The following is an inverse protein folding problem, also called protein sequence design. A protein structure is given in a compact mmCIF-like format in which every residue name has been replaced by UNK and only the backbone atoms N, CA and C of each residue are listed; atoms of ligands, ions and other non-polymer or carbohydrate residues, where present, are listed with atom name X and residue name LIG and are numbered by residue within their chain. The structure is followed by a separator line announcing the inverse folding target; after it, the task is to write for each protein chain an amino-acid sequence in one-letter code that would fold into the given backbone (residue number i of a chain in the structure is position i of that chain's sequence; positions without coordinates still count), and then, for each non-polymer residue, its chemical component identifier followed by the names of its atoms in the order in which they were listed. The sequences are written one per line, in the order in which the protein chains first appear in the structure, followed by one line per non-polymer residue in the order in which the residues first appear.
data_IF_500833793565
#
_entry.id   IF_500833793565
#
_cell.length_a   1.000
_cell.length_b   1.000
_cell.length_c   1.000
_cell.angle_alpha   90.00
_cell.angle_beta   90.00
_cell.angle_gamma   90.00
#
_symmetry.space_group_name_H-M   'P 1'
#
loop_
_entity.id
_entity.type
_entity.pdbx_description
1 polymer ?
#
# COMPACT_ATOMS: atom_id res chain seq x y z
N UNK A 1 -20.05 -20.56 -61.32
CA UNK A 1 -19.23 -18.70 -60.23
C UNK A 1 -19.92 -19.01 -59.24
N UNK A 2 -18.52 -18.85 -57.94
CA UNK A 2 -18.86 -19.81 -56.76
C UNK A 2 -19.80 -18.86 -55.67
N UNK A 3 -19.94 -18.87 -54.94
CA UNK A 3 -20.05 -19.25 -53.29
C UNK A 3 -20.20 -18.23 -52.17
N UNK A 4 -20.53 -17.88 -52.22
CA UNK A 4 -20.88 -16.62 -50.45
C UNK A 4 -20.33 -17.25 -49.72
N UNK A 5 -19.64 -16.57 -48.94
CA UNK A 5 -19.37 -17.05 -47.29
C UNK A 5 -19.41 -16.05 -46.26
N UNK A 6 -20.58 -16.68 -46.19
CA UNK A 6 -20.58 -15.87 -44.29
C UNK A 6 -19.69 -16.50 -43.32
N UNK A 7 -19.05 -14.90 -42.77
CA UNK A 7 -18.44 -15.03 -41.63
C UNK A 7 -19.21 -14.52 -40.51
N UNK A 8 -19.81 -15.11 -39.61
CA UNK A 8 -20.53 -14.97 -38.13
C UNK A 8 -18.94 -15.70 -36.90
N UNK A 9 -18.56 -14.52 -36.79
CA UNK A 9 -17.24 -13.98 -35.83
C UNK A 9 -18.27 -14.63 -33.94
N UNK A 10 -17.81 -15.73 -33.82
CA UNK A 10 -18.46 -16.78 -32.55
C UNK A 10 -17.70 -15.62 -31.09
N UNK A 11 -18.06 -15.98 -30.58
CA UNK A 11 -17.71 -15.41 -29.10
C UNK A 11 -17.25 -16.36 -28.41
N UNK A 12 -15.35 -16.63 -28.20
CA UNK A 12 -15.06 -17.33 -27.47
C UNK A 12 -15.45 -17.18 -26.13
N UNK A 13 -16.78 -18.26 -25.76
CA UNK A 13 -16.87 -18.09 -24.43
C UNK A 13 -15.94 -19.01 -23.65
N UNK A 14 -15.13 -17.95 -22.48
CA UNK A 14 -14.13 -18.77 -21.67
C UNK A 14 -14.82 -20.30 -20.85
N UNK A 15 -14.36 -21.32 -21.09
CA UNK A 15 -14.80 -22.24 -20.42
C UNK A 15 -14.54 -22.32 -18.62
N UNK A 16 -15.26 -22.66 -18.09
CA UNK A 16 -15.03 -22.22 -16.67
C UNK A 16 -15.08 -23.79 -16.24
N UNK A 17 -13.39 -24.01 -15.42
CA UNK A 17 -13.06 -25.44 -15.35
C UNK A 17 -13.89 -25.75 -14.17
N UNK A 18 -14.79 -26.78 -14.42
CA UNK A 18 -15.20 -27.33 -12.91
C UNK A 18 -14.32 -27.43 -11.77
N UNK A 19 -14.28 -27.04 -10.57
CA UNK A 19 -14.13 -27.66 -9.24
C UNK A 19 -13.76 -29.50 -9.14
N UNK A 20 -12.40 -30.13 -9.04
CA UNK A 20 -11.88 -31.32 -8.98
C UNK A 20 -12.34 -31.30 -7.25
N UNK A 21 -13.45 -32.17 -6.83
CA UNK A 21 -13.79 -32.59 -5.97
C UNK A 21 -12.78 -33.63 -5.05
N UNK A 22 -12.10 -32.77 -4.13
CA UNK A 22 -11.13 -33.94 -3.16
C UNK A 22 -11.73 -34.73 -2.40
N UNK A 23 -11.40 -35.84 -2.29
CA UNK A 23 -12.00 -37.54 -1.15
C UNK A 23 -11.91 -36.45 0.10
N UNK A 24 -12.38 -36.83 1.33
CA UNK A 24 -12.17 -36.39 2.70
C UNK A 24 -10.87 -36.75 3.00
N UNK A 25 -10.62 -37.84 2.52
CA UNK A 25 -9.27 -38.62 3.01
C UNK A 25 -7.93 -37.64 2.78
N UNK A 26 -8.03 -37.02 1.46
CA UNK A 26 -7.56 -36.35 0.51
C UNK A 26 -7.05 -35.00 1.55
N UNK A 27 -8.43 -34.24 2.07
CA UNK A 27 -8.71 -32.91 2.72
C UNK A 27 -7.71 -33.52 4.06
N UNK A 28 -8.06 -34.42 4.73
CA UNK A 28 -7.52 -34.69 5.80
C UNK A 28 -6.10 -34.96 5.92
N UNK A 29 -5.63 -35.30 4.91
CA UNK A 29 -4.05 -34.98 5.25
C UNK A 29 -3.26 -33.72 4.47
N UNK A 30 -3.76 -32.78 4.15
CA UNK A 30 -3.21 -31.63 4.40
C UNK A 30 -3.35 -31.07 5.48
N UNK A 31 -1.87 -30.65 6.23
CA UNK A 31 -1.65 -29.80 6.93
C UNK A 31 -2.35 -28.52 6.70
N UNK A 32 -3.81 -28.29 7.65
CA UNK A 32 -4.13 -26.91 7.37
C UNK A 32 -3.24 -25.75 8.04
N UNK A 33 -3.03 -24.41 7.52
CA UNK A 33 -2.69 -23.58 8.65
C UNK A 33 -3.47 -23.38 9.61
N UNK A 34 -3.46 -22.21 10.08
CA UNK A 34 -4.01 -21.56 11.49
C UNK A 34 -5.33 -21.43 10.62
N UNK A 35 -5.99 -21.46 11.13
CA UNK A 35 -7.41 -21.11 11.22
C UNK A 35 -8.02 -19.50 10.43
N UNK A 36 -8.53 -19.52 9.42
CA UNK A 36 -8.75 -18.66 8.87
C UNK A 36 -9.52 -17.25 9.63
N UNK A 37 -10.18 -17.81 10.63
CA UNK A 37 -11.08 -16.73 11.61
C UNK A 37 -10.46 -16.63 12.56
N UNK A 38 -9.86 -17.30 13.41
CA UNK A 38 -8.65 -16.98 14.10
C UNK A 38 -7.65 -16.38 13.99
N UNK A 39 -7.28 -16.35 12.63
CA UNK A 39 -5.99 -15.56 12.27
C UNK A 39 -6.38 -14.02 11.83
N UNK A 40 -7.94 -13.90 11.37
CA UNK A 40 -8.63 -12.71 11.25
C UNK A 40 -8.68 -11.91 12.45
N UNK A 41 -9.29 -12.44 13.67
CA UNK A 41 -9.54 -12.28 14.67
C UNK A 41 -7.98 -12.08 15.41
N UNK A 42 -7.15 -12.61 15.00
CA UNK A 42 -6.01 -12.23 15.86
C UNK A 42 -5.44 -10.78 15.35
N UNK A 43 -5.96 -10.60 13.83
CA UNK A 43 -5.18 -9.72 13.03
C UNK A 43 -6.19 -8.25 14.05
N UNK A 44 -7.26 -8.41 13.72
CA UNK A 44 -8.11 -7.32 14.57
C UNK A 44 -7.96 -7.48 15.69
N UNK A 45 -7.87 -7.85 16.79
CA UNK A 45 -7.55 -7.70 17.88
C UNK A 45 -5.85 -7.14 18.12
N UNK A 46 -4.84 -8.01 17.56
CA UNK A 46 -3.68 -6.46 17.58
C UNK A 46 -4.07 -5.42 17.24
N UNK A 47 -4.08 -4.73 16.17
CA UNK A 47 -4.71 -3.74 15.25
C UNK A 47 -5.17 -2.56 16.43
N UNK A 48 -6.33 -3.47 16.85
CA UNK A 48 -7.00 -2.74 18.29
C UNK A 48 -5.80 -2.40 19.39
N UNK A 49 -5.42 -3.47 19.76
CA UNK A 49 -4.34 -2.89 21.18
C UNK A 49 -3.50 -1.96 20.89
N UNK A 50 -2.95 -2.09 19.77
CA UNK A 50 -1.66 -1.33 19.07
C UNK A 50 -2.01 0.35 18.95
N UNK A 51 -3.10 0.85 18.85
CA UNK A 51 -3.90 1.94 18.19
C UNK A 51 -4.25 2.09 19.70
N UNK A 52 -5.21 1.55 20.39
CA UNK A 52 -5.44 2.09 22.27
C UNK A 52 -3.98 2.48 22.76
N UNK A 53 -3.23 1.28 22.92
CA UNK A 53 -1.81 1.58 23.39
C UNK A 53 -1.66 2.79 23.49
N UNK A 54 -1.21 2.92 21.85
CA UNK A 54 -0.60 4.48 22.00
C UNK A 54 -1.37 5.67 21.86
N UNK A 55 -2.54 5.34 22.16
CA UNK A 55 -3.42 6.77 22.72
C UNK A 55 -3.36 7.24 24.07
N UNK A 56 -2.70 6.01 25.34
CA UNK A 56 -2.18 6.05 26.29
C UNK A 56 -1.74 8.00 27.27
N UNK A 57 -2.09 8.14 27.74
CA UNK A 57 -1.75 9.50 28.53
C UNK A 57 -0.08 9.73 28.69
N UNK A 58 0.69 9.11 28.47
CA UNK A 58 2.02 9.13 28.47
C UNK A 58 2.63 9.34 27.00
N UNK A 59 2.93 10.46 26.59
CA UNK A 59 3.95 10.32 25.61
C UNK A 59 4.73 9.72 25.26
N UNK A 60 5.75 9.09 26.34
CA UNK A 60 7.38 8.66 26.31
C UNK A 60 6.81 7.67 26.47
N UNK A 61 5.84 6.79 26.91
CA UNK A 61 5.34 4.98 26.80
C UNK A 61 4.68 4.90 25.08
N UNK A 62 4.00 5.90 24.73
CA UNK A 62 3.72 6.08 23.38
C UNK A 62 5.02 5.71 22.78
N UNK A 63 5.79 6.50 22.65
CA UNK A 63 7.34 6.84 21.41
C UNK A 63 8.23 5.71 22.01
N UNK A 64 8.21 5.03 22.93
CA UNK A 64 8.55 3.80 22.92
C UNK A 64 7.96 2.55 22.90
N UNK A 65 6.37 2.58 23.17
CA UNK A 65 5.81 1.50 21.97
C UNK A 65 6.10 1.48 20.89
N UNK A 66 6.12 2.38 20.01
CA UNK A 66 5.99 3.11 18.72
C UNK A 66 7.45 2.40 18.23
N UNK A 67 8.73 2.76 19.13
CA UNK A 67 9.67 2.68 18.71
C UNK A 67 9.82 0.75 19.22
N UNK A 68 9.60 0.73 19.79
CA UNK A 68 9.74 -0.67 20.55
C UNK A 68 8.71 -1.61 18.65
N UNK A 69 7.46 -1.71 18.83
CA UNK A 69 6.82 -2.10 17.84
C UNK A 69 7.96 -2.19 15.95
N UNK A 70 8.23 -0.70 16.00
CA UNK A 70 9.29 -0.59 14.17
C UNK A 70 9.97 -0.94 14.75
N UNK A 71 11.21 -1.32 15.87
CA UNK A 71 12.30 -2.33 15.94
C UNK A 71 12.29 -3.46 16.22
N UNK A 72 11.19 -4.58 16.72
CA UNK A 72 11.37 -5.60 16.85
C UNK A 72 9.37 -6.63 16.26
N UNK A 73 8.03 -5.39 16.68
CA UNK A 73 7.16 -6.00 17.10
C UNK A 73 6.44 -6.33 14.93
N UNK A 74 6.79 -4.73 14.45
CA UNK A 74 5.81 -4.46 13.18
C UNK A 74 5.81 -5.53 11.85
N UNK A 75 7.03 -6.20 11.97
CA UNK A 75 7.16 -6.92 10.71
C UNK A 75 6.34 -8.44 10.72
N UNK A 76 6.44 -8.62 12.08
CA UNK A 76 5.27 -9.83 12.30
C UNK A 76 3.91 -8.89 12.35
N UNK A 77 3.49 -8.23 12.67
CA UNK A 77 2.16 -7.53 12.88
C UNK A 77 1.61 -7.64 11.19
N UNK A 78 3.12 -7.07 10.51
CA UNK A 78 2.89 -6.84 9.25
C UNK A 78 2.08 -7.80 8.21
N UNK A 79 3.08 -9.14 8.79
CA UNK A 79 2.93 -10.46 8.27
C UNK A 79 1.23 -10.98 8.45
N UNK A 80 0.98 -10.46 9.80
CA UNK A 80 0.12 -10.62 10.15
C UNK A 80 -1.62 -10.10 9.07
N UNK A 81 -1.28 -9.11 9.19
CA UNK A 81 -2.00 -8.51 8.99
C UNK A 81 -2.23 -8.42 6.83
N UNK A 82 -1.25 -8.34 6.43
CA UNK A 82 -0.96 -8.49 5.01
C UNK A 82 -2.20 -9.50 4.27
N UNK A 83 -2.60 -10.18 5.24
CA UNK A 83 -3.54 -11.34 4.74
C UNK A 83 -5.06 -10.68 4.96
N UNK A 84 -5.21 -9.64 6.07
CA UNK A 84 -6.48 -8.92 6.34
C UNK A 84 -7.51 -8.30 5.05
N UNK A 85 -8.43 -8.31 4.95
CA UNK A 85 -9.00 -7.35 4.42
C UNK A 85 -8.57 -5.73 3.63
N UNK A 86 -8.64 -5.51 2.62
CA UNK A 86 -7.95 -4.15 2.10
C UNK A 86 -9.04 -3.04 2.87
N UNK A 87 -10.32 -2.93 3.17
CA UNK A 87 -11.04 -1.97 4.21
C UNK A 87 -11.44 -1.85 5.40
N UNK A 88 -10.54 -3.34 6.17
CA UNK A 88 -10.50 -3.43 7.20
C UNK A 88 -9.49 -2.71 7.91
N UNK A 89 -9.29 -2.25 9.43
CA UNK A 89 -8.47 -1.96 10.31
C UNK A 89 -6.90 -2.44 10.19
N UNK A 90 -6.59 -3.71 10.35
CA UNK A 90 -5.35 -4.17 10.37
C UNK A 90 -5.02 -4.11 8.26
N UNK A 91 -5.87 -4.47 7.50
CA UNK A 91 -5.46 -4.26 6.31
C UNK A 91 -5.20 -2.10 5.97
N UNK A 92 -5.21 -1.73 6.59
CA UNK A 92 -5.32 -0.03 6.42
C UNK A 92 -4.05 -0.18 6.63
N UNK A 93 -3.53 -0.57 8.45
CA UNK A 93 -2.47 -0.47 8.92
C UNK A 93 -1.03 -1.08 8.23
N UNK A 94 -1.15 -2.22 7.42
CA UNK A 94 -0.53 -2.74 6.83
C UNK A 94 -0.13 -1.96 5.52
N UNK A 95 -0.76 -1.48 4.77
CA UNK A 95 -1.19 -0.13 3.76
C UNK A 95 0.08 0.60 4.43
N UNK A 96 -0.16 1.29 5.26
CA UNK A 96 0.44 2.44 5.58
C UNK A 96 2.07 2.04 6.02
N UNK A 97 2.40 0.88 6.54
CA UNK A 97 3.74 0.66 6.82
C UNK A 97 4.64 0.02 6.07
N UNK A 98 3.78 -0.69 4.65
CA UNK A 98 4.28 -0.75 3.45
C UNK A 98 4.84 0.58 2.86
N UNK A 99 4.22 1.52 2.92
CA UNK A 99 4.44 2.82 2.20
C UNK A 99 5.64 3.26 2.85
N UNK A 100 5.35 3.26 4.35
CA UNK A 100 6.69 3.65 4.77
C UNK A 100 8.02 3.18 4.80
N UNK A 101 7.96 1.74 4.77
CA UNK A 101 8.98 0.77 4.26
C UNK A 101 9.67 0.93 2.79
N UNK A 102 8.74 1.81 1.71
CA UNK A 102 8.95 1.81 0.15
C UNK A 102 9.53 3.23 0.37
N UNK A 103 9.35 3.75 1.33
CA UNK A 103 10.40 5.41 1.50
C UNK A 103 11.38 5.15 2.09
N UNK A 104 11.94 4.64 3.11
CA UNK A 104 12.98 3.91 3.71
C UNK A 104 13.82 3.44 2.99
N UNK A 105 13.23 2.50 2.39
CA UNK A 105 14.32 1.63 1.03
C UNK A 105 15.07 2.35 0.25
N UNK A 106 14.08 3.63 -0.69
CA UNK A 106 14.64 4.07 -1.60
C UNK A 106 13.97 5.56 -1.34
N UNK A 107 15.27 6.54 -0.37
CA UNK A 107 14.33 7.86 0.02
C UNK A 107 14.40 9.16 -1.48
N UNK A 108 15.88 8.67 -1.95
CA UNK A 108 16.02 9.13 -3.38
C UNK A 108 15.03 9.28 -3.95
N UNK A 109 14.65 8.16 -4.83
CA UNK A 109 13.59 7.56 -5.75
C UNK A 109 12.21 8.27 -5.26
N UNK A 110 11.48 7.73 -4.35
CA UNK A 110 10.28 8.88 -3.42
C UNK A 110 10.82 9.91 -3.73
N UNK A 111 11.42 10.84 -3.49
CA UNK A 111 11.39 11.93 -3.89
C UNK A 111 11.78 12.80 -4.71
N UNK A 112 12.05 11.79 -5.59
CA UNK A 112 12.33 12.51 -7.50
C UNK A 112 10.56 12.06 -8.06
N UNK A 113 10.15 10.78 -7.43
CA UNK A 113 8.90 10.30 -7.71
C UNK A 113 7.99 11.36 -7.12
N UNK A 114 8.18 12.02 -5.87
CA UNK A 114 7.09 12.80 -4.91
C UNK A 114 7.23 14.15 -5.80
N UNK A 115 8.15 14.65 -6.52
CA UNK A 115 8.71 15.56 -7.31
C UNK A 115 7.72 15.55 -8.16
N UNK A 116 7.89 14.87 -9.22
CA UNK A 116 7.55 15.22 -10.42
C UNK A 116 5.67 14.82 -10.50
N UNK A 117 5.33 13.81 -9.25
CA UNK A 117 3.74 13.71 -8.96
C UNK A 117 3.35 14.78 -8.83
N UNK A 118 3.58 15.82 -7.61
CA UNK A 118 3.57 17.14 -6.98
C UNK A 118 3.05 18.10 -8.49
N UNK A 119 3.95 18.26 -9.34
CA UNK A 119 3.64 18.98 -10.41
C UNK A 119 2.41 18.64 -11.16
N UNK A 120 1.82 17.53 -11.35
CA UNK A 120 0.73 16.93 -11.97
C UNK A 120 -0.41 17.33 -10.41
N UNK A 121 -0.53 16.93 -9.44
CA UNK A 121 -1.72 16.78 -8.61
C UNK A 121 -1.19 17.59 -7.45
N UNK A 122 -0.93 18.89 -7.06
CA UNK A 122 -0.91 20.00 -6.20
C UNK A 122 -1.66 19.43 -5.14
N UNK A 123 -2.71 19.12 -5.38
CA UNK A 123 -3.61 18.96 -3.99
C UNK A 123 -3.12 18.15 -2.93
N UNK A 124 -3.09 17.19 -3.81
CA UNK A 124 -3.05 15.37 -3.16
C UNK A 124 -1.54 15.98 -2.31
N UNK A 125 -0.75 16.56 -2.88
CA UNK A 125 0.26 17.21 -1.97
C UNK A 125 0.73 18.19 -0.74
N UNK A 126 -0.43 19.03 -0.67
CA UNK A 126 -1.03 19.61 0.11
C UNK A 126 -1.49 18.85 1.08
N UNK A 127 -2.50 17.75 1.11
CA UNK A 127 -2.79 16.98 1.97
C UNK A 127 -2.28 16.01 2.81
N UNK A 128 -0.97 15.44 1.47
CA UNK A 128 -0.27 14.55 1.86
C UNK A 128 1.00 15.68 3.02
N UNK A 129 1.02 16.46 2.97
CA UNK A 129 1.66 17.74 3.63
C UNK A 129 3.49 17.26 3.56
N UNK A 130 4.01 16.98 2.82
CA UNK A 130 5.51 16.80 2.66
C UNK A 130 6.05 18.66 2.52
N UNK A 131 7.04 18.74 2.90
CA UNK A 131 7.82 20.03 2.61
C UNK A 131 8.31 20.71 0.64
N UNK A 132 7.85 21.70 0.73
CA UNK A 132 8.50 22.43 -0.69
C UNK A 132 9.65 23.12 -0.62
N UNK A 133 10.82 22.52 -1.48
CA UNK A 133 10.92 21.26 -2.18
C UNK A 133 11.02 20.17 -1.73
N UNK A 134 10.22 19.37 -2.02
CA UNK A 134 10.12 17.53 -1.35
C UNK A 134 11.27 16.67 -1.75
N UNK A 135 12.42 17.27 -0.75
CA UNK A 135 14.08 16.48 -0.69
C UNK A 135 13.52 14.72 0.17
N UNK A 136 14.41 14.27 -0.01
CA UNK A 136 14.72 13.25 0.67
C UNK A 136 14.82 12.77 1.64
N UNK A 137 14.59 13.76 2.70
CA UNK A 137 14.83 14.08 3.94
C UNK A 137 12.87 14.40 4.54
N UNK A 138 12.94 15.34 3.59
CA UNK A 138 11.68 15.99 4.25
C UNK A 138 10.62 14.54 3.93
N UNK A 139 10.39 13.87 2.32
CA UNK A 139 9.29 12.83 2.68
C UNK A 139 9.72 11.61 3.43
N UNK A 140 10.93 11.10 4.02
CA UNK A 140 10.80 10.19 4.83
C UNK A 140 10.85 10.72 6.66
N UNK A 141 10.76 12.11 6.93
CA UNK A 141 10.00 13.14 7.76
C UNK A 141 8.67 13.12 7.84
N UNK A 142 8.12 13.05 6.52
CA UNK A 142 6.91 13.48 6.60
C UNK A 142 5.49 11.80 6.75
N UNK A 143 6.23 10.49 5.94
CA UNK A 143 5.62 9.48 6.35
C UNK A 143 5.73 9.05 7.85
N UNK A 144 7.18 9.52 8.44
CA UNK A 144 6.84 8.73 9.88
C UNK A 144 5.85 9.16 10.71
N UNK A 145 5.73 11.01 10.51
CA UNK A 145 4.69 12.26 11.07
C UNK A 145 3.28 11.46 11.12
N UNK A 146 2.91 10.68 9.64
CA UNK A 146 1.57 10.54 9.17
C UNK A 146 1.42 9.36 9.93
N UNK A 147 2.50 7.96 10.32
CA UNK A 147 2.60 7.23 10.85
C UNK A 147 2.33 7.31 12.51
N UNK A 148 2.88 8.38 13.30
CA UNK A 148 3.09 8.52 14.37
C UNK A 148 1.45 8.84 14.94
N UNK A 149 1.01 10.10 13.76
CA UNK A 149 -0.78 10.60 13.36
C UNK A 149 -1.84 9.27 13.75
N UNK A 150 -1.66 7.72 14.10
CA UNK A 150 -2.04 6.75 14.02
C UNK A 150 -2.16 7.04 15.55
N UNK A 151 -1.15 7.21 16.48
CA UNK A 151 -1.36 6.99 17.99
C UNK A 151 -1.93 8.17 18.56
N UNK A 152 -1.86 9.18 17.67
CA UNK A 152 -2.61 10.79 18.72
C UNK A 152 -3.82 10.96 18.44
N UNK A 153 -4.35 10.06 17.40
CA UNK A 153 -6.29 9.67 17.40
C UNK A 153 -6.76 10.45 16.30
N UNK A 154 -5.56 10.84 15.61
CA UNK A 154 -5.86 11.45 14.25
C UNK A 154 -5.93 10.18 13.09
N UNK A 155 -6.61 9.07 13.29
CA UNK A 155 -6.42 7.86 12.68
C UNK A 155 -7.11 7.79 11.12
N UNK A 156 -8.47 8.85 10.59
CA UNK A 156 -8.72 9.15 9.52
C UNK A 156 -7.92 9.82 8.91
N UNK A 157 -7.46 11.38 9.69
CA UNK A 157 -6.06 12.25 9.12
C UNK A 157 -5.26 11.44 8.55
N UNK A 158 -4.71 10.54 9.16
CA UNK A 158 -3.57 9.60 9.25
C UNK A 158 -3.77 8.90 7.72
N UNK A 159 -4.92 8.65 7.61
CA UNK A 159 -4.96 7.56 6.62
C UNK A 159 -5.04 8.37 5.35
N UNK A 160 -5.77 9.49 5.29
CA UNK A 160 -5.84 10.40 4.40
C UNK A 160 -4.93 11.18 3.56
N UNK A 161 -3.63 11.54 4.29
CA UNK A 161 -1.95 12.23 4.20
C UNK A 161 -1.55 10.73 3.48
N UNK A 162 -1.83 9.50 4.20
CA UNK A 162 -0.67 8.60 3.65
C UNK A 162 -1.13 8.30 2.10
N UNK A 163 -2.58 8.20 2.07
CA UNK A 163 -3.86 8.12 0.71
C UNK A 163 -2.75 8.89 -0.31
N UNK A 164 -3.02 10.57 0.46
CA UNK A 164 -2.61 11.09 -0.89
C UNK A 164 -1.08 11.34 -1.15
N UNK A 165 0.08 11.23 0.20
CA UNK A 165 1.47 11.01 -0.38
C UNK A 165 1.66 9.71 -1.46
N UNK A 166 0.69 8.32 -1.23
CA UNK A 166 0.86 7.09 -2.68
C UNK A 166 0.10 7.94 -3.83
N UNK A 167 -0.97 8.47 -3.82
CA UNK A 167 -1.27 9.01 -5.27
C UNK A 167 -0.05 9.37 -5.65
N UNK A 168 0.85 11.01 -5.35
CA UNK A 168 1.52 11.66 -5.55
C UNK A 168 2.60 10.90 -6.06
N UNK A 169 3.09 9.94 -5.30
CA UNK A 169 4.10 9.15 -5.74
C UNK A 169 4.01 8.54 -6.54
N UNK A 170 2.68 7.40 -6.88
CA UNK A 170 2.13 6.81 -7.84
C UNK A 170 2.18 8.08 -9.78
N UNK A 171 1.60 8.91 -9.72
CA UNK A 171 1.53 9.99 -10.77
C UNK A 171 2.74 10.25 -11.39
N UNK A 172 4.15 10.26 -10.09
CA UNK A 172 5.20 10.63 -10.27
C UNK A 172 5.99 9.36 -11.09
N UNK A 173 5.77 8.41 -10.77
CA UNK A 173 6.35 6.76 -11.32
C UNK A 173 5.86 6.75 -12.52
N UNK A 174 4.43 7.48 -12.86
CA UNK A 174 3.71 6.97 -14.47
C UNK A 174 4.42 8.02 -15.25
N UNK A 175 4.58 9.54 -14.47
CA UNK A 175 5.11 10.43 -15.28
C UNK A 175 6.86 9.93 -15.56
N UNK A 176 7.46 9.75 -14.95
CA UNK A 176 8.91 9.08 -14.88
C UNK A 176 9.04 7.87 -15.83
N UNK A 177 7.82 6.99 -16.18
CA UNK A 177 7.77 5.76 -16.84
C UNK A 177 7.48 6.70 -18.41
N UNK A 178 6.54 6.89 -18.38
CA UNK A 178 5.99 7.86 -19.69
C UNK A 178 7.50 8.88 -20.10
N UNK A 179 8.13 9.83 -19.55
CA UNK A 179 8.77 10.18 -20.08
C UNK A 179 10.31 9.23 -20.80
N UNK A 180 10.78 8.24 -19.68
CA UNK A 180 11.45 8.14 -20.46
C UNK A 180 10.95 6.15 -21.57
N UNK A 181 9.82 5.92 -22.06
CA UNK A 181 9.37 5.76 -22.97
C UNK A 181 9.14 6.30 -24.09
N UNK A 182 9.03 7.72 -24.15
CA UNK A 182 9.44 8.70 -25.61
C UNK A 182 10.01 8.97 -25.43
N UNK A 183 11.07 8.91 -24.69
CA UNK A 183 12.85 9.29 -24.92
C UNK A 183 13.85 8.31 -24.19
N UNK A 184 13.70 6.98 -24.52
CA UNK A 184 15.08 6.71 -23.90
C UNK A 184 16.12 6.85 -23.76
N UNK A 185 16.77 7.59 -22.98
CA UNK A 185 17.94 8.47 -23.02
C UNK A 185 19.13 7.72 -23.64
N UNK A 186 20.08 8.48 -24.44
CA UNK A 186 20.68 7.54 -25.38
C UNK A 186 21.78 7.49 -23.89
N UNK A 187 21.92 5.80 -23.82
CA UNK A 187 22.79 5.18 -22.55
C UNK A 187 23.93 6.31 -22.89
N UNK A 188 24.69 7.20 -22.39
CA UNK A 188 26.01 7.93 -22.18
C UNK A 188 26.85 6.60 -21.85
N UNK A 189 27.48 6.23 -23.21
CA UNK A 189 28.72 5.61 -22.96
C UNK A 189 29.30 5.69 -22.34
N UNK A 190 29.29 5.81 -21.04
CA UNK A 190 29.82 5.55 -19.65
C UNK A 190 29.79 4.06 -19.45
N UNK A 191 31.14 3.17 -19.69
CA UNK A 191 31.03 1.72 -19.71
C UNK A 191 30.62 1.37 -18.39
N UNK A 192 29.26 1.07 -18.21
CA UNK A 192 28.29 0.66 -17.36
C UNK A 192 28.54 -0.93 -17.79
N UNK A 193 28.73 -1.57 -16.65
CA UNK A 193 28.21 -2.87 -16.67
C UNK A 193 26.62 -3.63 -17.09
N UNK A 194 27.11 -4.57 -18.45
CA UNK A 194 25.72 -5.19 -18.80
C UNK A 194 24.57 -5.54 -17.52
N UNK A 195 25.27 -5.51 -16.56
CA UNK A 195 23.97 -5.81 -15.07
C UNK A 195 23.66 -4.99 -15.09
N UNK A 196 23.68 -3.61 -14.46
CA UNK A 196 23.70 -2.51 -14.71
C UNK A 196 22.18 -1.89 -15.47
N UNK A 197 23.01 -2.23 -16.73
CA UNK A 197 22.01 -2.01 -17.92
C UNK A 197 20.74 -2.89 -17.55
N UNK A 198 21.10 -3.83 -17.69
CA UNK A 198 19.83 -5.24 -17.19
C UNK A 198 18.96 -4.38 -16.04
N UNK A 199 19.75 -4.70 -14.61
CA UNK A 199 18.44 -3.81 -13.40
C UNK A 199 18.33 -2.38 -14.23
N UNK A 200 18.69 -1.85 -14.55
CA UNK A 200 17.96 -0.45 -14.35
C UNK A 200 16.78 -0.82 -15.65
N UNK A 201 17.09 -1.79 -16.65
CA UNK A 201 15.91 -2.13 -17.25
C UNK A 201 14.97 -2.95 -16.46
N UNK A 202 15.29 -3.44 -15.69
CA UNK A 202 13.90 -4.20 -14.90
C UNK A 202 13.91 -3.63 -14.02
N UNK A 203 14.21 -2.53 -13.52
CA UNK A 203 13.57 -1.52 -12.66
C UNK A 203 12.62 -1.07 -13.60
N UNK A 204 13.01 -0.21 -14.72
CA UNK A 204 11.70 0.48 -15.45
C UNK A 204 10.26 -0.69 -15.83
N UNK A 205 10.82 -1.87 -15.80
CA UNK A 205 9.73 -2.85 -16.06
C UNK A 205 8.54 -3.09 -15.31
N UNK A 206 9.12 -2.92 -13.62
CA UNK A 206 8.40 -2.76 -12.51
C UNK A 206 7.70 -2.08 -12.29
N UNK A 207 8.13 -0.41 -12.95
CA UNK A 207 7.30 0.79 -12.75
C UNK A 207 5.61 1.00 -12.38
N UNK A 208 5.09 0.58 -14.01
CA UNK A 208 3.79 0.68 -13.84
C UNK A 208 3.10 -0.24 -12.76
N UNK A 209 3.63 -1.94 -12.42
CA UNK A 209 3.47 -2.08 -11.45
C UNK A 209 3.41 -1.82 -10.00
N UNK A 210 4.25 -1.07 -9.48
CA UNK A 210 4.30 -0.24 -8.35
C UNK A 210 3.81 1.15 -8.20
N UNK A 211 3.25 1.59 -9.40
CA UNK A 211 2.67 2.77 -9.46
C UNK A 211 1.16 2.35 -9.25
N UNK A 212 0.62 1.28 -10.17
CA UNK A 212 -1.01 0.93 -9.97
C UNK A 212 -0.82 0.06 -8.28
N UNK A 213 -0.07 -0.50 -7.55
CA UNK A 213 -0.24 -0.37 -6.66
C UNK A 213 -0.29 0.62 -5.52
N UNK A 214 0.43 1.42 -5.46
CA UNK A 214 0.61 2.86 -4.80
C UNK A 214 -0.96 3.36 -4.74
N UNK A 215 -1.50 3.55 -6.19
CA UNK A 215 -3.24 4.13 -6.61
C UNK A 215 -3.86 3.32 -5.47
N UNK A 216 -3.47 1.83 -6.05
CA UNK A 216 -4.97 0.58 -5.13
C UNK A 216 -4.15 1.23 -3.58
N UNK A 217 -3.47 1.44 -2.84
CA UNK A 217 -3.04 1.94 -1.37
C UNK A 217 -3.79 3.13 -1.07
N UNK A 218 -4.10 4.08 -2.12
CA UNK A 218 -4.17 5.24 -1.87
C UNK A 218 -6.03 5.33 -1.53
N UNK A 219 -6.39 4.53 -2.63
CA UNK A 219 -7.72 4.36 -3.20
C UNK A 219 -8.56 3.43 -1.54
N UNK A 220 -7.66 1.93 -1.14
CA UNK A 220 -8.56 1.87 0.03
C UNK A 220 -8.00 2.33 1.06
N UNK A 221 -6.96 3.09 1.12
CA UNK A 221 -7.08 4.16 2.68
C UNK A 221 -8.04 5.12 2.66
N UNK A 222 -8.77 5.48 1.57
CA UNK A 222 -9.14 6.99 1.30
C UNK A 222 -10.61 6.17 1.89
N UNK A 223 -11.11 4.93 1.05
CA UNK A 223 -12.20 4.57 1.48
C UNK A 223 -12.10 3.73 3.07
N UNK A 224 -11.49 3.46 3.52
CA UNK A 224 -11.21 3.06 5.32
C UNK A 224 -11.35 4.68 6.04
N UNK A 225 -10.71 5.68 5.32
CA UNK A 225 -10.69 6.51 6.50
C UNK A 225 -12.41 7.18 6.24
N UNK A 226 -12.93 7.63 4.96
CA UNK A 226 -14.47 7.44 4.76
C UNK A 226 -15.55 6.58 6.11
N UNK A 227 -15.17 5.31 5.93
CA UNK A 227 -15.65 4.79 7.09
C UNK A 227 -15.77 5.05 8.31
N UNK A 228 -14.24 5.19 8.43
CA UNK A 228 -14.11 5.79 9.99
C UNK A 228 -14.65 6.89 10.55
N UNK A 229 -15.09 7.79 9.24
CA UNK A 229 -15.53 9.19 10.06
C UNK A 229 -16.95 9.02 9.69
N UNK A 230 -17.73 8.20 9.07
CA UNK A 230 -19.05 7.73 8.83
C UNK A 230 -19.10 7.11 10.49
N UNK A 231 -18.65 6.08 10.92
CA UNK A 231 -18.30 5.56 12.38
C UNK A 231 -18.04 6.25 13.47
N UNK A 232 -17.08 7.11 13.28
CA UNK A 232 -17.07 8.40 14.29
C UNK A 232 -17.76 9.09 14.43
N UNK A 233 -18.96 9.40 13.74
CA UNK A 233 -20.07 10.34 14.19
C UNK A 233 -21.00 9.47 15.22
N UNK A 234 -20.93 8.04 15.21
CA UNK A 234 -22.14 6.78 15.86
C UNK A 234 -21.65 6.10 16.99
N UNK A 235 -19.98 5.93 16.87
CA UNK A 235 -20.13 4.28 17.25
C UNK A 235 -18.64 4.16 18.43
N UNK A 236 -18.66 5.14 18.85
CA UNK A 236 -17.33 5.42 20.32
C UNK A 236 -18.20 6.04 21.40
N UNK A 237 -19.25 6.45 21.47
CA UNK A 237 -20.19 6.72 22.90
C UNK A 237 -20.57 5.06 23.58
N UNK A 238 -20.66 4.07 22.38
CA UNK A 238 -21.85 2.82 23.17
C UNK A 238 -20.89 1.38 21.98
N UNK A 239 -19.99 0.88 23.19
CA UNK A 239 -20.39 -0.96 22.67
C UNK A 239 -19.69 -1.49 21.35
N UNK A 240 -18.47 -2.38 21.32
CA UNK A 240 -18.17 -2.88 20.05
C UNK A 240 -16.81 -3.35 20.28
N UNK A 241 -17.55 -4.68 20.47
CA UNK A 241 -16.59 -5.97 20.13
C UNK A 241 -15.73 -6.25 21.76
N UNK A 242 -15.41 -7.01 22.54
CA UNK A 242 -15.72 -8.10 23.41
C UNK A 242 -15.56 -9.27 21.67
#
# INVERSE_FOLDING_TARGET
MSTSASSTGGHRRRTHHRPVLFTSEKFERHEGGMDPAAREEAAHASARILLMRGRGQDPQLTERLVSFTDDYGIEMLAELWSHASAHSLPGALWRMYQLRDTVHRSPRGVSRAFELGMAEDYRSHVVAGVPDPPGAEEVVHTIDEILAGLYTGDLDMAMERCAAFARVVALGIQVDFARYSRNPAPTVPVATSHEIKREAVERHLRMPGQAAQLEQYAQDLEAVAAQWRAAGASQWDLEGIA
#
